data_IF_063299034409
#
_entry.id   IF_063299034409
#
_cell.length_a   1.000
_cell.length_b   1.000
_cell.length_c   1.000
_cell.angle_alpha   90.00
_cell.angle_beta   90.00
_cell.angle_gamma   90.00
#
_symmetry.space_group_name_H-M   'P 1'
#
loop_
_entity.id
_entity.type
_entity.pdbx_description
1 polymer ?
#
# COMPACT_ATOMS: atom_id res chain seq x y z
N UNK A 1 -25.62 22.57 6.13
CA UNK A 1 -24.57 21.64 6.84
C UNK A 1 -25.67 20.95 7.33
N UNK A 2 -25.79 19.32 6.99
CA UNK A 2 -26.70 18.54 8.08
C UNK A 2 -25.34 17.98 8.96
N UNK A 3 -25.91 17.93 10.37
CA UNK A 3 -25.25 18.05 11.16
C UNK A 3 -24.68 16.74 10.93
N UNK A 4 -23.56 16.21 11.14
CA UNK A 4 -22.29 14.79 11.72
C UNK A 4 -23.17 14.66 13.18
N UNK A 5 -24.30 14.33 13.50
CA UNK A 5 -24.25 13.91 14.78
C UNK A 5 -24.26 12.74 14.65
N UNK A 6 -23.20 12.01 14.06
CA UNK A 6 -22.53 10.66 14.51
C UNK A 6 -21.33 10.63 15.29
N UNK A 7 -21.23 11.11 16.06
CA UNK A 7 -19.50 10.58 16.81
C UNK A 7 -19.21 9.62 16.32
N UNK A 8 -17.88 9.00 15.60
CA UNK A 8 -17.40 7.94 15.77
C UNK A 8 -16.46 7.77 16.53
N UNK A 9 -16.37 6.81 16.88
CA UNK A 9 -14.56 6.07 17.78
C UNK A 9 -13.92 5.36 16.86
N UNK A 10 -13.11 5.82 16.63
CA UNK A 10 -11.95 5.23 15.45
C UNK A 10 -10.96 4.35 15.74
N UNK A 11 -10.47 3.24 15.89
CA UNK A 11 -9.25 2.90 16.05
C UNK A 11 -9.03 2.40 15.46
N UNK A 12 -6.74 2.72 14.48
CA UNK A 12 -6.08 2.18 13.71
C UNK A 12 -5.77 1.21 14.19
N UNK A 13 -5.74 0.14 13.58
CA UNK A 13 -5.48 -1.19 13.91
C UNK A 13 -4.28 -1.33 13.28
N UNK A 14 -2.84 -1.67 13.98
CA UNK A 14 -1.44 -1.49 13.22
C UNK A 14 -0.88 -0.01 13.27
N UNK A 15 0.23 0.60 13.82
CA UNK A 15 0.95 1.94 14.00
C UNK A 15 1.92 1.42 13.34
N UNK A 16 2.05 1.10 12.32
CA UNK A 16 3.00 0.97 11.37
C UNK A 16 3.26 2.33 10.50
N UNK A 17 4.10 2.03 9.27
CA UNK A 17 4.20 3.50 8.94
C UNK A 17 2.79 4.31 8.28
N UNK A 18 1.87 3.26 7.38
CA UNK A 18 0.52 4.00 7.45
C UNK A 18 0.20 4.35 8.15
N UNK A 19 -0.13 3.83 9.22
CA UNK A 19 -1.58 4.14 10.29
C UNK A 19 -1.00 5.25 11.26
N UNK A 20 0.27 4.75 11.96
CA UNK A 20 0.72 6.14 12.35
C UNK A 20 0.47 7.19 12.04
N UNK A 21 0.73 7.47 10.45
CA UNK A 21 0.98 8.55 9.96
C UNK A 21 -0.62 9.14 9.92
N UNK A 22 -1.78 8.35 9.07
CA UNK A 22 -3.36 8.56 9.48
C UNK A 22 -3.46 8.97 10.80
N UNK A 23 -3.09 8.24 11.53
CA UNK A 23 -3.30 8.76 13.02
C UNK A 23 -2.74 9.90 13.34
N UNK A 24 -1.53 10.53 13.31
CA UNK A 24 -1.15 11.49 13.90
C UNK A 24 -1.48 12.72 12.85
N UNK A 25 -1.69 12.66 11.77
CA UNK A 25 -2.34 13.49 11.05
C UNK A 25 -4.06 14.16 11.44
N UNK A 26 -4.56 12.92 11.50
CA UNK A 26 -6.27 13.18 11.99
C UNK A 26 -6.31 13.62 13.61
N UNK A 27 -5.40 13.47 14.68
CA UNK A 27 -5.58 13.20 15.79
C UNK A 27 -6.01 15.01 16.40
N UNK A 28 -4.84 15.67 15.35
CA UNK A 28 -5.17 17.36 15.84
C UNK A 28 -6.39 17.49 15.30
N UNK A 29 -7.67 16.76 14.66
CA UNK A 29 -8.59 17.56 13.83
C UNK A 29 -9.75 16.60 14.68
N UNK A 30 -9.68 15.60 15.37
CA UNK A 30 -10.36 14.77 15.15
C UNK A 30 -10.13 14.02 16.70
N UNK A 31 -11.02 14.13 18.02
CA UNK A 31 -10.23 13.75 18.89
C UNK A 31 -11.20 12.01 19.19
N UNK A 32 -11.71 11.55 19.04
CA UNK A 32 -11.93 10.40 18.93
C UNK A 32 -11.32 9.66 18.03
N UNK A 33 -9.67 9.38 18.23
CA UNK A 33 -8.99 8.35 17.41
C UNK A 33 -7.62 7.79 18.17
N UNK A 34 -7.71 6.26 18.21
CA UNK A 34 -6.86 5.95 18.90
C UNK A 34 -6.22 4.89 17.67
N UNK A 35 -4.59 4.85 18.51
CA UNK A 35 -3.77 3.99 17.74
C UNK A 35 -4.04 2.65 18.25
N UNK A 36 -4.06 1.53 18.05
CA UNK A 36 -3.30 -0.23 18.69
C UNK A 36 -1.84 -0.17 18.14
N UNK A 37 -1.15 -0.18 18.91
CA UNK A 37 0.64 -0.02 19.28
C UNK A 37 0.65 -1.72 20.17
N UNK A 38 2.03 -1.90 19.70
CA UNK A 38 2.05 -3.17 20.63
C UNK A 38 3.77 -2.75 20.67
N UNK A 39 4.55 -3.35 22.02
CA UNK A 39 5.93 -3.44 22.17
C UNK A 39 6.34 -1.88 22.31
N UNK A 40 8.12 -1.74 21.93
CA UNK A 40 8.61 -1.09 22.19
C UNK A 40 7.74 0.27 21.51
N UNK A 41 7.20 0.44 20.39
CA UNK A 41 6.36 1.44 19.35
C UNK A 41 5.29 1.96 20.20
N UNK A 42 4.52 1.57 20.62
CA UNK A 42 3.72 1.65 21.07
C UNK A 42 4.09 2.56 22.55
N UNK A 43 5.18 2.39 23.50
CA UNK A 43 5.42 2.87 24.85
C UNK A 43 5.88 4.27 24.14
N UNK A 44 7.13 4.23 23.75
CA UNK A 44 7.61 5.53 22.90
C UNK A 44 6.18 6.50 22.59
N UNK A 45 5.50 6.22 21.55
CA UNK A 45 4.58 6.88 21.10
C UNK A 45 3.46 7.45 22.29
N UNK A 46 3.52 6.64 23.62
CA UNK A 46 2.14 6.65 24.50
C UNK A 46 2.91 7.95 25.36
N UNK A 47 4.41 7.83 25.42
CA UNK A 47 5.20 8.44 26.61
C UNK A 47 5.68 9.64 26.01
N UNK A 48 5.43 9.67 24.33
CA UNK A 48 6.68 11.20 24.03
C UNK A 48 5.62 11.61 22.37
N UNK A 49 4.58 10.32 22.13
CA UNK A 49 3.42 10.95 21.14
C UNK A 49 4.64 10.88 19.41
N UNK A 50 3.97 11.42 18.45
CA UNK A 50 4.57 10.71 16.85
C UNK A 50 5.36 12.12 16.50
N UNK A 51 6.74 12.03 16.15
CA UNK A 51 7.59 12.88 15.25
C UNK A 51 7.15 12.17 13.91
N UNK A 52 6.60 13.17 13.16
CA UNK A 52 6.53 12.78 11.64
C UNK A 52 6.81 14.32 10.93
N UNK A 53 7.46 14.10 10.18
CA UNK A 53 8.68 15.02 9.14
C UNK A 53 8.11 14.57 7.76
N UNK A 54 7.82 15.31 6.66
CA UNK A 54 8.33 15.64 5.36
C UNK A 54 9.91 15.49 4.96
N UNK A 55 9.88 14.41 4.12
CA UNK A 55 11.91 14.17 3.16
C UNK A 55 12.21 15.48 3.21
N UNK A 56 13.72 15.73 3.28
CA UNK A 56 14.08 16.77 3.28
C UNK A 56 13.59 18.01 4.09
N UNK A 57 12.66 17.98 5.01
CA UNK A 57 12.52 19.01 5.90
C UNK A 57 12.80 18.63 7.88
N UNK A 58 13.47 19.57 8.04
CA UNK A 58 13.59 19.15 10.13
C UNK A 58 12.01 18.42 10.64
N UNK A 59 11.86 17.39 11.48
CA UNK A 59 11.15 17.01 12.21
C UNK A 59 10.67 18.21 13.00
N UNK A 60 9.22 17.99 13.18
CA UNK A 60 8.01 18.98 13.98
C UNK A 60 8.44 18.71 15.48
N UNK A 61 7.56 19.18 16.02
CA UNK A 61 7.49 18.84 17.40
C UNK A 61 6.60 17.61 17.63
N UNK A 62 6.94 16.78 18.71
CA UNK A 62 5.67 15.59 18.88
C UNK A 62 4.17 15.76 18.77
N UNK A 63 3.40 14.72 17.84
CA UNK A 63 1.95 15.02 18.56
C UNK A 63 1.40 14.05 18.84
N UNK A 64 0.30 14.64 20.13
CA UNK A 64 0.01 13.59 21.15
C UNK A 64 -0.75 12.46 20.83
N UNK A 65 -0.87 11.61 20.88
CA UNK A 65 -1.90 10.46 20.27
C UNK A 65 -2.30 9.78 21.10
N UNK A 66 -3.14 9.08 21.12
CA UNK A 66 -4.19 8.36 21.84
C UNK A 66 -3.82 6.94 21.53
N UNK A 67 -2.76 6.19 22.59
CA UNK A 67 -2.44 4.55 22.14
C UNK A 67 -3.03 3.55 23.19
N UNK A 68 -3.41 2.44 22.59
CA UNK A 68 -4.33 1.71 23.28
C UNK A 68 -3.62 0.00 22.95
N UNK A 69 -3.65 -0.86 23.56
CA UNK A 69 -2.51 -2.27 23.56
C UNK A 69 -3.47 -2.88 22.89
N UNK A 70 -4.46 -3.19 23.53
CA UNK A 70 -5.92 -3.87 23.53
C UNK A 70 -7.42 -3.39 23.14
N UNK A 71 -8.09 -4.04 22.14
CA UNK A 71 -9.34 -3.27 21.92
C UNK A 71 -10.36 -3.37 23.24
N UNK A 72 -10.16 -4.26 23.60
CA UNK A 72 -11.23 -4.37 25.22
C UNK A 72 -10.94 -3.03 26.02
N UNK A 73 -9.78 -1.98 25.62
CA UNK A 73 -9.43 -0.70 25.93
C UNK A 73 -10.71 0.34 25.74
N UNK A 74 -11.60 -0.56 24.67
CA UNK A 74 -12.36 0.50 23.64
C UNK A 74 -13.43 -0.17 23.21
N UNK A 75 -14.61 -1.08 23.83
CA UNK A 75 -15.26 -1.67 23.02
C UNK A 75 -16.12 -0.66 22.84
N UNK A 76 -16.40 0.45 22.72
CA UNK A 76 -17.43 1.73 22.05
C UNK A 76 -16.74 1.97 20.36
N UNK A 77 -15.51 0.97 20.12
CA UNK A 77 -15.33 1.40 18.86
C UNK A 77 -16.20 0.56 17.78
N UNK A 78 -16.43 1.97 16.77
CA UNK A 78 -17.41 1.66 15.52
C UNK A 78 -17.13 1.70 14.48
N UNK A 79 -15.52 2.44 14.31
CA UNK A 79 -14.79 2.07 13.31
C UNK A 79 -13.76 1.39 13.29
N UNK A 80 -12.69 0.45 12.71
CA UNK A 80 -11.68 -0.17 12.78
C UNK A 80 -11.03 0.18 11.45
N UNK A 81 -10.03 0.69 11.43
CA UNK A 81 -8.65 1.28 9.87
C UNK A 81 -7.70 -0.07 10.43
N UNK A 82 -7.89 -0.98 9.69
CA UNK A 82 -6.85 -1.64 9.19
C UNK A 82 -5.98 -1.43 8.84
N UNK A 83 -4.75 -1.07 9.11
CA UNK A 83 -3.40 -0.50 8.79
C UNK A 83 -1.68 -1.80 8.81
N UNK A 84 -2.70 -3.14 8.97
CA UNK A 84 -1.53 -3.81 8.94
C UNK A 84 -1.27 -4.72 7.86
N UNK A 85 0.00 -5.28 6.96
CA UNK A 85 0.31 -5.78 5.92
C UNK A 85 -0.86 -7.43 6.41
N UNK A 86 -0.72 -8.03 4.47
CA UNK A 86 -1.63 -9.08 4.59
C UNK A 86 -1.51 -10.22 5.28
N UNK A 87 -0.27 -10.34 5.38
CA UNK A 87 0.55 -11.64 6.69
C UNK A 87 -0.38 -12.07 7.94
N UNK A 88 -0.61 -10.43 8.23
CA UNK A 88 -1.09 -10.52 9.30
C UNK A 88 -2.81 -10.16 9.76
N UNK A 89 -3.00 -10.48 8.35
CA UNK A 89 -4.67 -9.74 8.34
C UNK A 89 -5.77 -10.95 8.97
N UNK A 90 -5.38 -12.14 8.70
CA UNK A 90 -6.59 -12.84 9.30
C UNK A 90 -6.70 -13.06 10.92
N UNK A 91 -5.77 -12.96 11.36
CA UNK A 91 -5.11 -13.04 12.94
C UNK A 91 -6.14 -11.62 13.50
N UNK A 92 -5.79 -10.75 12.99
CA UNK A 92 -5.73 -9.17 13.16
C UNK A 92 -7.78 -9.09 13.00
N UNK A 93 -8.38 -9.90 11.87
CA UNK A 93 -9.91 -10.00 11.34
C UNK A 93 -10.32 -11.32 12.65
N UNK A 94 -9.50 -11.53 13.16
CA UNK A 94 -10.41 -12.71 14.25
C UNK A 94 -9.84 -11.85 15.39
N UNK A 95 -9.04 -11.01 15.84
CA UNK A 95 -8.95 -10.39 17.34
C UNK A 95 -10.03 -9.22 17.20
N UNK A 96 -10.14 -8.79 15.96
CA UNK A 96 -11.32 -7.59 15.89
C UNK A 96 -12.89 -7.90 16.17
N UNK A 97 -12.69 -9.26 15.46
CA UNK A 97 -14.15 -10.26 15.30
C UNK A 97 -14.32 -10.65 17.50
N UNK A 98 -13.77 -10.94 17.38
CA UNK A 98 -13.76 -11.86 19.04
C UNK A 98 -13.91 -10.68 19.97
N UNK A 99 -13.64 -9.35 20.13
CA UNK A 99 -13.61 -8.30 20.80
C UNK A 99 -14.72 -7.52 20.51
N UNK A 100 -15.28 -7.45 19.15
CA UNK A 100 -16.27 -6.45 18.95
C UNK A 100 -17.58 -7.07 17.71
N UNK A 101 -17.48 -7.93 17.71
CA UNK A 101 -17.94 -8.54 16.65
C UNK A 101 -17.95 -8.24 15.33
N UNK A 102 -19.32 -7.87 14.86
CA UNK A 102 -19.58 -7.39 13.66
C UNK A 102 -19.85 -6.78 13.15
N UNK A 103 -19.99 -5.55 14.35
CA UNK A 103 -20.89 -3.78 14.70
C UNK A 103 -19.71 -2.97 14.20
N UNK A 104 -18.43 -2.65 14.08
CA UNK A 104 -17.53 -1.65 13.80
C UNK A 104 -17.91 -2.10 11.84
N UNK A 105 -17.45 -0.87 11.55
CA UNK A 105 -17.21 -0.24 10.29
C UNK A 105 -15.96 -1.16 10.09
N UNK A 106 -15.66 -1.66 9.11
CA UNK A 106 -13.90 -1.91 8.38
C UNK A 106 -13.54 -1.02 7.62
N UNK A 107 -12.53 -0.30 7.55
CA UNK A 107 -11.54 0.07 6.75
C UNK A 107 -10.27 -0.79 6.66
N UNK A 108 -10.22 -1.32 5.12
CA UNK A 108 -9.55 -1.82 4.90
C UNK A 108 -8.39 -1.31 4.03
N UNK A 109 -6.93 -1.28 4.39
CA UNK A 109 -5.66 -0.29 3.67
C UNK A 109 -4.92 -1.65 3.17
N UNK A 110 -4.90 -2.99 3.31
CA UNK A 110 -3.77 -3.47 2.55
C UNK A 110 -3.86 -3.24 1.08
N UNK A 111 -2.34 -3.33 0.30
CA UNK A 111 -2.12 -3.08 -0.67
C UNK A 111 -2.95 -4.59 -0.91
N UNK A 112 -3.22 -4.83 -2.60
CA UNK A 112 -4.09 -6.33 -3.05
C UNK A 112 -5.57 -6.23 -2.68
N UNK A 113 -5.99 -7.74 -2.63
CA UNK A 113 -7.11 -8.50 -2.76
C UNK A 113 -7.76 -9.39 -1.78
N UNK A 114 -6.48 -9.57 -1.36
CA UNK A 114 -6.09 -10.73 -0.02
C UNK A 114 -7.26 -10.27 1.11
N UNK A 115 -7.75 -8.83 1.73
CA UNK A 115 -8.59 -8.44 2.27
C UNK A 115 -10.19 -8.66 1.48
N UNK A 116 -10.31 -8.60 0.68
CA UNK A 116 -11.86 -9.25 0.20
C UNK A 116 -11.83 -10.73 -0.19
N UNK A 117 -10.73 -11.29 0.54
CA UNK A 117 -11.02 -12.78 0.74
C UNK A 117 -11.43 -13.23 2.38
N UNK A 118 -10.34 -12.62 3.18
CA UNK A 118 -10.44 -12.49 4.39
C UNK A 118 -11.95 -12.14 5.12
N UNK A 119 -11.68 -10.68 5.06
CA UNK A 119 -12.80 -9.62 5.96
C UNK A 119 -14.35 -10.08 5.84
N UNK A 120 -14.81 -10.71 4.70
CA UNK A 120 -16.12 -11.13 4.35
C UNK A 120 -16.79 -12.11 5.39
N UNK A 121 -15.61 -13.04 5.45
CA UNK A 121 -15.63 -13.99 6.57
C UNK A 121 -16.37 -13.76 8.19
N UNK A 122 -15.65 -12.57 8.49
CA UNK A 122 -16.15 -11.74 9.78
C UNK A 122 -17.24 -10.57 9.74
N UNK A 123 -16.90 -9.76 8.64
CA UNK A 123 -17.70 -8.23 8.81
C UNK A 123 -18.21 -8.46 7.66
N UNK A 124 -19.85 -7.78 7.58
CA UNK A 124 -20.34 -7.24 6.93
C UNK A 124 -20.22 -6.06 6.18
N UNK A 125 -19.71 -5.03 7.08
CA UNK A 125 -19.33 -3.55 7.12
C UNK A 125 -18.31 -3.27 6.62
N UNK A 126 -18.07 -3.58 5.25
CA UNK A 126 -16.17 -3.38 4.92
C UNK A 126 -16.24 -2.25 3.57
N UNK A 127 -15.52 -1.49 3.99
CA UNK A 127 -14.82 -0.65 3.18
C UNK A 127 -13.59 -0.88 2.59
N UNK A 128 -13.15 -0.27 1.15
CA UNK A 128 -11.84 -0.73 1.14
C UNK A 128 -11.17 0.37 0.81
N UNK A 129 -9.93 1.21 1.03
CA UNK A 129 -9.13 1.45 0.75
C UNK A 129 -7.95 1.46 0.30
N UNK A 130 -7.56 2.24 -1.44
CA UNK A 130 -7.08 2.27 -2.00
C UNK A 130 -5.48 3.46 -1.35
N UNK A 131 -4.45 3.16 -0.87
CA UNK A 131 -3.59 4.36 -0.20
C UNK A 131 -2.31 4.16 -1.53
N UNK A 132 -2.33 5.87 -1.70
CA UNK A 132 -1.26 5.93 -2.35
C UNK A 132 -0.29 6.88 -1.26
N UNK A 133 -0.12 6.80 0.15
CA UNK A 133 0.36 7.71 0.67
C UNK A 133 1.91 6.67 0.67
N UNK A 134 3.10 7.71 0.87
CA UNK A 134 4.35 7.94 0.78
C UNK A 134 4.95 7.79 2.12
N UNK A 135 5.12 6.83 2.86
CA UNK A 135 5.47 6.85 4.39
C UNK A 135 6.12 5.90 4.93
N UNK A 136 7.43 5.82 5.73
CA UNK A 136 8.21 5.14 6.68
C UNK A 136 7.78 5.25 8.25
N UNK A 137 8.97 3.91 8.51
CA UNK A 137 9.47 4.21 10.03
C UNK A 137 10.56 4.10 10.11
N UNK A 138 11.47 5.52 10.40
CA UNK A 138 12.95 5.43 11.02
C UNK A 138 13.03 4.66 12.07
N UNK A 139 12.19 4.86 13.37
CA UNK A 139 12.71 4.25 14.44
C UNK A 139 11.07 4.05 15.19
N UNK A 140 11.17 3.45 16.78
CA UNK A 140 9.38 3.69 17.08
C UNK A 140 9.60 5.17 17.65
N UNK A 141 8.11 5.77 17.08
CA UNK A 141 7.62 7.28 17.27
C UNK A 141 8.22 7.69 16.31
N UNK A 142 8.72 7.98 15.48
CA UNK A 142 9.41 8.86 14.42
C UNK A 142 9.36 8.09 13.01
N UNK A 143 8.52 9.06 12.11
CA UNK A 143 7.92 8.23 11.05
C UNK A 143 8.16 9.34 10.10
N UNK A 144 8.74 9.28 8.68
CA UNK A 144 8.40 10.27 7.95
C UNK A 144 7.82 9.96 6.46
N UNK A 145 7.78 11.03 5.53
CA UNK A 145 6.60 10.70 4.60
C UNK A 145 7.21 11.75 3.08
N UNK A 146 6.92 11.14 2.23
CA UNK A 146 7.12 12.23 0.97
C UNK A 146 6.16 12.96 0.53
N UNK A 147 5.21 12.46 0.85
CA UNK A 147 3.55 13.28 0.90
C UNK A 147 2.44 12.69 1.53
N UNK A 148 1.38 13.35 1.70
CA UNK A 148 0.44 13.03 2.11
C UNK A 148 -0.56 12.02 1.71
N UNK A 149 -0.24 12.21 -0.10
CA UNK A 149 -0.97 11.53 -0.82
C UNK A 149 -2.02 11.62 -1.23
N UNK A 150 -3.15 10.24 -1.44
CA UNK A 150 -4.68 10.00 -1.69
C UNK A 150 -5.20 8.74 -1.34
N UNK A 151 -6.17 8.69 -0.31
CA UNK A 151 -7.18 7.53 -0.28
C UNK A 151 -8.53 7.82 -0.92
N UNK A 152 -8.37 6.57 -1.55
CA UNK A 152 -9.76 6.19 -2.32
C UNK A 152 -10.03 5.15 -1.42
N UNK A 153 -11.27 5.46 -1.69
CA UNK A 153 -12.68 4.50 -0.75
C UNK A 153 -14.05 4.13 -1.50
N UNK A 154 -14.17 2.91 -1.08
CA UNK A 154 -15.44 2.09 -2.13
C UNK A 154 -15.86 1.08 -1.30
N UNK A 155 -17.06 0.60 -1.62
CA UNK A 155 -17.24 -1.07 -1.14
C UNK A 155 -17.87 -1.97 -2.61
N UNK A 156 -17.23 -3.04 -2.48
CA UNK A 156 -17.51 -3.67 -3.38
C UNK A 156 -19.04 -4.01 -4.17
N UNK A 157 -19.94 -3.14 -3.46
CA UNK A 157 -21.37 -3.52 -4.18
C UNK A 157 -21.87 -2.38 -4.03
N UNK A 158 -20.96 -1.30 -3.65
CA UNK A 158 -21.58 0.33 -3.58
C UNK A 158 -22.66 0.28 -2.16
N UNK A 159 -22.65 -0.21 -1.48
CA UNK A 159 -23.27 -0.15 -0.08
C UNK A 159 -22.30 0.85 0.62
N UNK A 160 -23.38 1.09 2.24
CA UNK A 160 -22.79 1.98 2.82
C UNK A 160 -22.40 3.10 2.73
N UNK A 161 -23.07 3.84 1.47
CA UNK A 161 -22.72 5.47 0.91
C UNK A 161 -22.84 6.19 1.77
N UNK A 162 -23.67 6.75 3.00
CA UNK A 162 -23.99 7.81 4.02
C UNK A 162 -22.13 7.51 4.31
N UNK A 163 -22.47 6.15 5.07
CA UNK A 163 -21.03 5.89 6.58
C UNK A 163 -19.66 6.23 5.44
N UNK A 164 -19.56 6.30 3.96
CA UNK A 164 -18.40 6.36 3.14
C UNK A 164 -17.82 7.85 3.14
N UNK A 165 -19.32 8.57 3.03
CA UNK A 165 -19.40 10.39 2.83
C UNK A 165 -18.75 10.65 4.40
N UNK A 166 -18.70 10.22 5.42
CA UNK A 166 -18.91 10.61 7.05
C UNK A 166 -17.47 10.36 6.86
N UNK A 167 -16.76 8.96 6.35
CA UNK A 167 -15.48 8.34 6.71
C UNK A 167 -14.65 9.62 5.94
N UNK A 168 -15.38 9.90 4.45
CA UNK A 168 -14.46 10.59 3.51
C UNK A 168 -14.13 11.86 4.15
N UNK A 169 -15.05 12.29 4.99
CA UNK A 169 -14.81 13.67 5.26
C UNK A 169 -13.98 14.13 6.86
N UNK A 170 -14.14 12.63 7.67
CA UNK A 170 -13.11 12.63 8.91
C UNK A 170 -11.80 12.42 8.10
N UNK A 171 -11.45 11.42 7.17
CA UNK A 171 -10.18 11.14 6.51
C UNK A 171 -9.59 12.08 5.84
N UNK A 172 -9.94 12.98 5.12
CA UNK A 172 -9.55 14.56 4.90
C UNK A 172 -8.93 15.05 5.25
N UNK A 173 -9.41 15.14 6.93
CA UNK A 173 -8.13 15.86 7.65
C UNK A 173 -7.18 15.16 7.27
N UNK A 174 -6.88 14.21 7.27
CA UNK A 174 -5.30 13.05 7.30
C UNK A 174 -4.70 13.95 6.23
N UNK A 175 -5.52 13.06 4.66
CA UNK A 175 -5.10 13.19 3.36
C UNK A 175 -6.13 13.74 2.85
N UNK A 176 -5.87 13.71 1.11
CA UNK A 176 -7.03 13.31 0.00
C UNK A 176 -7.79 12.49 -0.16
N UNK A 177 -8.91 12.34 -0.02
CA UNK A 177 -10.32 11.17 0.25
C UNK A 177 -10.68 11.35 -1.41
N UNK A 178 -11.00 10.50 -1.70
CA UNK A 178 -12.05 10.70 -3.18
C UNK A 178 -12.61 8.94 -2.62
N UNK A 179 -13.65 9.06 -3.14
CA UNK A 179 -14.86 8.09 -2.96
C UNK A 179 -14.97 7.42 -4.57
N UNK A 180 -14.98 6.36 -4.62
CA UNK A 180 -14.82 5.36 -6.08
C UNK A 180 -15.99 4.29 -6.02
N UNK A 181 -17.03 4.62 -6.40
CA UNK A 181 -18.32 3.26 -7.30
C UNK A 181 -17.56 2.01 -7.88
N UNK A 182 -15.96 2.14 -8.59
CA UNK A 182 -15.84 1.37 -8.92
C UNK A 182 -14.04 0.78 -8.69
N UNK A 183 -14.26 0.48 -7.07
CA UNK A 183 -13.13 0.46 -6.15
C UNK A 183 -12.58 -0.59 -6.57
N UNK A 184 -12.86 -1.57 -7.37
CA UNK A 184 -11.98 -3.12 -8.14
C UNK A 184 -11.21 -2.31 -8.71
N UNK A 185 -11.83 -1.60 -9.89
CA UNK A 185 -10.48 -0.66 -11.12
C UNK A 185 -9.46 -0.21 -10.09
N UNK A 186 -9.63 0.73 -8.85
CA UNK A 186 -8.77 1.90 -8.71
C UNK A 186 -7.88 0.85 -8.25
N UNK A 187 -8.49 -0.35 -7.20
CA UNK A 187 -6.95 -1.61 -6.30
C UNK A 187 -6.56 -2.52 -7.72
N UNK A 188 -6.84 -2.38 -8.73
CA UNK A 188 -6.42 -3.32 -9.64
C UNK A 188 -5.30 -2.46 -10.31
N UNK A 189 -5.52 -1.41 -10.64
CA UNK A 189 -4.89 -0.51 -11.40
C UNK A 189 -3.41 0.21 -10.49
N UNK A 190 -3.93 0.10 -8.76
CA UNK A 190 -2.70 0.27 -8.27
C UNK A 190 -1.71 -0.92 -8.23
N UNK A 191 -2.26 -2.22 -7.96
CA UNK A 191 -1.68 -3.30 -8.21
C UNK A 191 -0.55 -3.61 -9.49
N UNK A 192 -1.24 -2.98 -10.54
CA UNK A 192 -0.28 -2.94 -11.72
C UNK A 192 1.17 -2.14 -10.95
N UNK A 193 0.82 -1.05 -10.62
CA UNK A 193 2.38 0.06 -10.29
C UNK A 193 2.93 -0.80 -8.97
N UNK A 194 2.21 -1.18 -8.33
CA UNK A 194 3.11 -2.42 -7.00
C UNK A 194 4.15 -3.50 -7.84
N UNK A 195 3.70 -3.75 -8.90
CA UNK A 195 4.36 -4.53 -9.50
C UNK A 195 6.03 -3.92 -9.38
N UNK A 196 6.19 -2.69 -9.29
CA UNK A 196 7.19 -1.94 -9.62
C UNK A 196 7.91 -2.90 -8.27
N UNK A 197 7.23 -2.59 -7.17
CA UNK A 197 8.07 -3.08 -5.58
C UNK A 197 9.45 -3.98 -5.58
N UNK A 198 8.77 -4.80 -6.60
CA UNK A 198 9.42 -6.55 -6.98
C UNK A 198 11.01 -6.20 -7.50
N UNK A 199 10.72 -5.21 -9.00
CA UNK A 199 11.27 -5.36 -9.52
C UNK A 199 12.89 -4.21 -8.94
N UNK A 200 12.10 -3.10 -8.73
CA UNK A 200 12.70 -2.11 -7.72
C UNK A 200 13.73 -2.67 -6.19
N UNK A 201 13.37 -3.78 -6.40
CA UNK A 201 13.42 -4.50 -4.73
C UNK A 201 14.83 -5.43 -5.43
N UNK A 202 14.53 -6.32 -6.86
CA UNK A 202 15.45 -7.18 -6.95
C UNK A 202 16.20 -6.56 -7.69
N UNK A 203 16.87 -5.66 -8.43
CA UNK A 203 17.38 -4.92 -9.23
C UNK A 203 18.21 -3.92 -8.62
N UNK A 204 19.69 -3.88 -9.11
CA UNK A 204 20.41 -2.72 -8.48
C UNK A 204 19.99 -1.98 -9.74
N UNK A 205 19.97 -0.27 -8.75
CA UNK A 205 19.67 0.32 -9.63
C UNK A 205 20.55 1.94 -8.72
N UNK A 206 21.15 1.67 -8.10
CA UNK A 206 22.16 2.25 -7.37
C UNK A 206 23.41 2.82 -8.47
N UNK A 207 23.85 4.27 -8.92
CA UNK A 207 24.93 4.33 -10.39
C UNK A 207 24.73 3.77 -11.30
N UNK A 208 23.40 3.54 -11.93
CA UNK A 208 23.06 2.90 -13.10
C UNK A 208 24.11 3.17 -13.93
N UNK A 209 24.61 2.42 -15.63
CA UNK A 209 24.96 3.08 -16.27
C UNK A 209 23.95 3.59 -17.26
N UNK A 210 24.10 4.07 -18.50
CA UNK A 210 22.95 4.56 -19.60
C UNK A 210 22.46 3.11 -20.09
N UNK A 211 22.73 1.98 -19.81
CA UNK A 211 22.22 0.39 -20.88
C UNK A 211 21.52 -0.55 -19.65
N UNK A 212 22.02 0.07 -18.15
CA UNK A 212 21.13 -0.52 -17.38
C UNK A 212 20.22 0.07 -17.27
N UNK A 213 20.32 1.08 -17.25
CA UNK A 213 19.13 2.33 -17.16
C UNK A 213 17.90 1.68 -18.32
N UNK A 214 18.17 1.57 -19.72
CA UNK A 214 17.47 1.11 -20.89
C UNK A 214 17.04 -0.21 -20.64
N UNK A 215 17.93 -1.12 -20.31
CA UNK A 215 17.21 -2.68 -19.60
C UNK A 215 16.18 -2.92 -18.89
N UNK A 216 16.76 -1.95 -16.99
CA UNK A 216 16.08 -1.96 -16.47
C UNK A 216 14.64 -0.99 -17.01
N UNK A 217 14.19 -0.10 -18.04
CA UNK A 217 12.96 0.19 -18.51
C UNK A 217 11.93 -0.51 -19.16
N UNK A 218 12.87 -1.53 -20.02
CA UNK A 218 12.00 -2.27 -20.70
C UNK A 218 11.86 -3.87 -19.82
N UNK A 219 12.61 -4.09 -18.30
CA UNK A 219 11.83 -4.64 -18.00
C UNK A 219 10.30 -4.49 -17.06
N UNK A 220 10.38 -2.68 -16.59
CA UNK A 220 9.46 -2.62 -15.76
C UNK A 220 8.43 -2.45 -17.12
N UNK A 221 8.56 -1.66 -18.35
CA UNK A 221 7.29 -1.73 -19.01
C UNK A 221 6.86 -2.95 -19.65
N UNK A 222 7.61 -3.76 -19.64
CA UNK A 222 6.96 -5.30 -20.22
C UNK A 222 6.23 -6.21 -19.01
N UNK A 223 6.84 -5.51 -17.76
CA UNK A 223 6.12 -6.23 -16.54
C UNK A 223 4.68 -5.73 -16.45
N UNK A 224 4.70 -4.25 -16.63
CA UNK A 224 3.56 -3.55 -16.14
C UNK A 224 2.65 -3.79 -17.36
N UNK A 225 2.44 -4.00 -18.27
CA UNK A 225 1.72 -4.18 -19.54
C UNK A 225 1.29 -5.64 -19.63
N UNK A 226 1.81 -6.87 -19.23
CA UNK A 226 1.56 -7.93 -18.96
C UNK A 226 0.40 -7.98 -17.61
N UNK A 227 0.69 -6.89 -16.42
CA UNK A 227 0.15 -6.75 -15.74
C UNK A 227 -1.37 -6.22 -16.21
N UNK A 228 -1.15 -5.06 -17.06
CA UNK A 228 -2.26 -4.46 -17.76
C UNK A 228 -3.14 -5.15 -18.32
N UNK A 229 -2.65 -6.01 -19.56
CA UNK A 229 -3.04 -7.31 -20.01
C UNK A 229 -4.05 -8.63 -19.30
N UNK A 230 -3.66 -8.72 -17.89
CA UNK A 230 -4.01 -9.59 -17.69
C UNK A 230 -4.97 -8.85 -16.37
N UNK A 231 -5.37 -7.64 -16.11
CA UNK A 231 -6.39 -7.04 -15.54
C UNK A 231 -7.56 -6.50 -16.32
N UNK A 232 -7.24 -6.00 -17.60
CA UNK A 232 -7.95 -5.75 -18.57
C UNK A 232 -9.19 -7.22 -19.29
N UNK A 233 -8.46 -8.19 -19.41
CA UNK A 233 -8.80 -9.64 -19.74
C UNK A 233 -9.56 -10.23 -18.27
N UNK A 234 -9.44 -9.94 -16.83
CA UNK A 234 -10.38 -10.05 -16.09
C UNK A 234 -11.25 -9.13 -15.67
N UNK A 235 -11.40 -8.27 -16.85
CA UNK A 235 -13.16 -7.55 -16.80
C UNK A 235 -12.41 -6.16 -15.91
N UNK A 236 -11.10 -5.69 -15.44
CA UNK A 236 -10.96 -4.48 -14.96
C UNK A 236 -10.80 -3.24 -15.98
N UNK A 237 -10.97 -2.14 -15.42
CA UNK A 237 -10.70 -0.77 -16.39
C UNK A 237 -9.50 -0.20 -15.69
N UNK A 238 -9.52 1.06 -16.12
CA UNK A 238 -8.76 1.86 -15.78
C UNK A 238 -9.01 2.66 -14.97
N UNK A 239 -8.46 2.92 -14.24
CA UNK A 239 -9.05 4.12 -12.97
C UNK A 239 -7.78 5.31 -12.75
N UNK A 240 -8.15 6.58 -13.04
CA UNK A 240 -7.63 7.35 -12.72
C UNK A 240 -6.94 7.10 -11.23
N UNK A 241 -5.90 7.12 -11.32
CA UNK A 241 -4.95 7.00 -9.83
C UNK A 241 -3.95 8.62 -9.60
N UNK A 242 -4.04 9.37 -8.87
CA UNK A 242 -3.24 10.51 -8.67
C UNK A 242 -2.22 10.27 -8.77
N UNK A 243 -1.01 10.83 -9.47
CA UNK A 243 0.17 10.85 -9.42
C UNK A 243 0.44 9.31 -10.21
N UNK A 244 -0.41 8.64 -10.86
CA UNK A 244 0.35 7.62 -11.31
C UNK A 244 -0.40 7.81 -13.11
N UNK A 245 0.56 6.99 -14.00
CA UNK A 245 0.66 7.32 -15.53
C UNK A 245 -0.49 6.62 -16.08
N UNK A 246 -1.06 7.16 -16.82
CA UNK A 246 -2.47 6.38 -17.48
C UNK A 246 -1.69 5.32 -18.37
N UNK A 247 -2.81 4.13 -17.93
CA UNK A 247 -2.03 3.01 -19.43
C UNK A 247 -1.95 2.87 -20.05
N UNK A 248 -2.21 3.49 -21.29
CA UNK A 248 -1.88 4.12 -22.53
C UNK A 248 -0.47 4.59 -22.95
N UNK A 249 -0.13 5.55 -21.68
CA UNK A 249 1.35 6.19 -21.53
C UNK A 249 2.40 5.31 -21.40
N UNK A 250 2.09 4.33 -20.55
CA UNK A 250 2.69 3.06 -20.17
C UNK A 250 2.98 2.23 -21.54
N UNK A 251 1.73 1.85 -22.48
CA UNK A 251 1.87 0.90 -23.21
C UNK A 251 2.80 1.89 -24.45
N UNK A 252 2.37 3.43 -24.71
CA UNK A 252 3.94 3.44 -25.51
C UNK A 252 4.99 4.21 -24.92
N UNK A 253 5.22 4.05 -23.78
CA UNK A 253 6.57 4.44 -23.11
C UNK A 253 7.36 2.85 -24.28
N UNK A 254 6.77 1.88 -24.80
CA UNK A 254 7.86 1.15 -24.91
C UNK A 254 8.17 1.50 -26.54
N UNK A 255 7.56 2.30 -27.13
CA UNK A 255 8.20 2.70 -28.36
C UNK A 255 8.73 4.31 -28.35
N UNK A 256 8.94 4.75 -27.32
CA UNK A 256 9.48 5.96 -27.07
C UNK A 256 10.99 5.87 -27.16
N UNK A 257 11.24 7.05 -28.08
CA UNK A 257 13.42 6.93 -28.39
C UNK A 257 13.84 7.07 -27.34
N UNK A 258 14.62 6.07 -26.84
CA UNK A 258 15.76 6.47 -25.76
C UNK A 258 15.65 7.17 -24.45
N UNK A 259 16.07 8.73 -25.04
CA UNK A 259 16.31 10.08 -24.44
C UNK A 259 15.05 10.45 -23.80
N UNK A 260 13.75 10.46 -24.59
CA UNK A 260 12.54 10.62 -23.65
C UNK A 260 11.87 9.62 -23.09
N UNK A 261 11.90 7.87 -23.45
CA UNK A 261 12.29 7.04 -22.33
C UNK A 261 12.63 7.26 -20.91
N UNK A 262 13.86 7.32 -21.11
CA UNK A 262 15.03 7.79 -19.92
C UNK A 262 14.45 8.90 -18.76
N UNK A 263 13.76 10.10 -19.54
CA UNK A 263 13.35 11.53 -18.82
C UNK A 263 11.91 11.01 -18.51
N UNK A 264 11.10 10.35 -18.68
CA UNK A 264 9.97 9.55 -18.61
C UNK A 264 10.41 8.82 -17.23
N UNK A 265 11.23 7.63 -17.77
CA UNK A 265 11.33 7.05 -16.46
C UNK A 265 11.81 6.85 -15.38
N UNK A 266 13.01 8.16 -15.01
CA UNK A 266 13.64 8.93 -13.88
C UNK A 266 12.61 9.42 -13.39
N UNK A 267 11.88 10.50 -14.01
CA UNK A 267 10.94 10.99 -13.37
C UNK A 267 9.53 10.44 -12.94
N UNK A 268 9.67 9.36 -13.08
CA UNK A 268 8.10 7.87 -11.87
C UNK A 268 8.25 7.14 -11.21
N UNK A 269 9.99 6.62 -11.96
CA UNK A 269 10.08 5.01 -11.29
C UNK A 269 11.77 5.33 -10.29
N UNK A 270 12.55 6.07 -10.83
CA UNK A 270 13.79 6.16 -10.38
C UNK A 270 14.14 6.81 -9.10
N UNK A 271 13.67 7.77 -9.12
CA UNK A 271 13.54 9.03 -7.95
C UNK A 271 12.61 8.88 -6.75
N UNK A 272 11.98 7.52 -6.50
CA UNK A 272 11.28 7.54 -5.44
C UNK A 272 11.35 7.07 -4.05
N UNK A 273 11.32 7.22 -3.12
CA UNK A 273 12.30 6.65 -2.07
C UNK A 273 11.76 5.11 -1.72
N UNK A 274 12.49 4.59 -0.85
CA UNK A 274 12.51 3.20 -1.03
C UNK A 274 10.91 2.55 -0.63
N UNK A 275 10.56 1.68 -0.88
CA UNK A 275 9.00 1.31 -1.41
C UNK A 275 9.53 0.29 -0.13
N UNK A 276 7.73 -0.18 -0.18
CA UNK A 276 7.24 -1.03 1.08
C UNK A 276 8.05 -2.34 1.00
N UNK A 277 8.67 -2.84 -0.04
CA UNK A 277 9.25 -4.28 0.08
C UNK A 277 10.63 -4.19 0.36
N UNK A 278 11.34 -3.03 -0.32
CA UNK A 278 13.04 -2.87 0.15
C UNK A 278 13.02 -2.39 1.86
N UNK A 279 11.98 -1.85 2.35
CA UNK A 279 11.80 -1.46 3.55
C UNK A 279 11.53 -2.98 4.32
N UNK A 280 10.52 -3.59 4.11
CA UNK A 280 10.42 -4.92 4.85
C UNK A 280 11.90 -6.33 4.35
N UNK A 281 11.90 -5.98 3.54
CA UNK A 281 13.37 -7.01 3.13
C UNK A 281 15.03 -6.69 3.30
N UNK A 282 15.37 -5.46 3.06
CA UNK A 282 16.52 -4.50 3.13
C UNK A 282 16.72 -4.29 4.40
N UNK A 283 15.84 -3.12 4.63
CA UNK A 283 15.97 -2.12 5.94
C UNK A 283 15.80 -2.85 7.30
N UNK A 284 14.78 -4.04 7.10
CA UNK A 284 14.06 -4.10 8.30
C UNK A 284 14.77 -5.83 8.42
N UNK A 285 15.21 -6.56 7.60
CA UNK A 285 15.26 -7.75 7.45
C UNK A 285 14.09 -8.76 7.72
N UNK A 286 12.94 -8.43 7.36
CA UNK A 286 12.10 -9.36 7.88
C UNK A 286 11.33 -10.38 7.77
N UNK A 287 12.33 -10.84 6.63
CA UNK A 287 12.27 -12.69 5.98
C UNK A 287 11.29 -12.67 5.53
N UNK A 288 9.94 -11.26 5.36
CA UNK A 288 8.73 -11.60 4.95
C UNK A 288 8.23 -10.42 3.75
N UNK A 289 7.95 -10.57 2.66
CA UNK A 289 7.31 -9.65 1.92
C UNK A 289 6.34 -9.97 1.90
N UNK A 290 5.29 -8.64 0.97
CA UNK A 290 3.98 -9.04 -0.05
C UNK A 290 4.23 -9.16 -1.75
N UNK A 291 4.91 -10.35 -1.56
CA UNK A 291 5.65 -11.00 -2.87
C UNK A 291 4.30 -11.54 -3.48
N UNK A 292 3.86 -12.80 -2.86
CA UNK A 292 3.03 -13.29 -2.99
C UNK A 292 1.63 -12.89 -3.17
N UNK A 293 1.16 -11.87 -2.75
CA UNK A 293 0.05 -10.79 -2.82
C UNK A 293 0.03 -10.07 -3.61
N UNK A 294 1.39 -9.54 -3.99
CA UNK A 294 1.07 -9.10 -5.76
C UNK A 294 1.66 -9.55 -6.93
N UNK A 295 3.26 -9.96 -7.04
CA UNK A 295 3.35 -10.90 -8.24
C UNK A 295 2.36 -12.31 -8.25
N UNK A 296 2.41 -13.06 -7.00
CA UNK A 296 1.66 -14.20 -6.99
C UNK A 296 0.15 -13.48 -7.12
N UNK A 297 0.03 -12.97 -6.99
CA UNK A 297 -1.31 -12.56 -7.58
C UNK A 297 -1.95 -12.45 -9.02
N UNK A 298 -1.34 -11.72 -9.63
CA UNK A 298 -1.25 -11.76 -11.27
C UNK A 298 -0.84 -13.38 -11.98
N UNK A 299 0.53 -13.76 -11.04
CA UNK A 299 0.02 -15.45 -12.00
C UNK A 299 -1.00 -16.21 -11.78
N UNK A 300 -1.85 -15.86 -10.45
CA UNK A 300 -2.96 -16.94 -10.23
C UNK A 300 -4.11 -16.50 -11.04
N UNK A 301 -4.19 -15.00 -11.39
CA UNK A 301 -5.49 -14.35 -11.99
C UNK A 301 -5.54 -14.63 -13.51
N UNK A 302 -3.87 -15.06 -13.71
CA UNK A 302 -4.07 -15.13 -15.39
C UNK A 302 -3.71 -16.47 -16.00
N UNK A 303 -3.44 -17.66 -14.56
CA UNK A 303 -3.82 -18.36 -14.64
C UNK A 303 -5.09 -18.92 -14.33
N UNK A 304 -6.25 -18.67 -13.49
CA UNK A 304 -7.31 -18.27 -13.84
C UNK A 304 -8.07 -18.21 -14.97
N UNK A 305 -7.46 -17.43 -16.18
CA UNK A 305 -8.21 -16.71 -17.20
C UNK A 305 -7.25 -17.39 -18.67
N UNK A 306 -6.63 -18.70 -18.26
CA UNK A 306 -6.10 -19.50 -19.47
C UNK A 306 -4.81 -18.09 -20.10
N UNK A 307 -4.38 -17.13 -19.24
CA UNK A 307 -3.40 -16.19 -19.80
C UNK A 307 -1.94 -16.31 -19.33
N UNK A 308 -1.03 -16.65 -20.27
CA UNK A 308 0.23 -16.78 -19.75
C UNK A 308 0.94 -15.36 -19.41
N UNK A 309 1.87 -15.32 -18.19
CA UNK A 309 2.22 -14.42 -17.28
C UNK A 309 4.10 -14.54 -17.27
N UNK A 310 4.47 -14.57 -18.37
CA UNK A 310 6.08 -15.29 -18.20
C UNK A 310 6.95 -14.33 -17.24
N UNK A 311 6.41 -13.03 -17.86
CA UNK A 311 7.35 -11.82 -17.24
C UNK A 311 6.90 -11.69 -15.34
N UNK A 312 6.16 -11.95 -15.47
CA UNK A 312 5.58 -11.85 -13.81
C UNK A 312 6.04 -13.49 -13.21
N UNK A 313 5.87 -14.47 -13.91
CA UNK A 313 6.29 -16.15 -13.21
C UNK A 313 7.79 -15.50 -12.73
N UNK A 314 9.06 -15.34 -13.90
CA UNK A 314 10.23 -15.16 -13.87
C UNK A 314 10.45 -14.33 -12.77
N UNK A 315 9.98 -12.88 -12.48
CA UNK A 315 10.63 -12.15 -11.76
C UNK A 315 10.02 -12.74 -10.46
N UNK A 316 8.99 -13.57 -9.79
CA UNK A 316 8.14 -13.75 -8.85
C UNK A 316 9.58 -14.85 -8.53
N UNK A 317 9.81 -15.72 -9.23
CA UNK A 317 10.69 -17.44 -9.08
C UNK A 317 12.26 -16.19 -8.48
N UNK A 318 13.01 -15.33 -9.30
CA UNK A 318 13.79 -14.26 -9.05
C UNK A 318 13.56 -14.09 -7.65
N UNK A 319 12.55 -13.44 -7.59
CA UNK A 319 12.45 -12.42 -5.90
C UNK A 319 12.56 -13.76 -4.77
N UNK A 320 11.73 -14.85 -5.05
CA UNK A 320 11.81 -15.66 -3.89
C UNK A 320 12.87 -16.35 -3.75
N UNK A 321 13.88 -16.41 -4.58
CA UNK A 321 15.17 -17.49 -4.73
C UNK A 321 15.93 -15.84 -3.94
N UNK A 322 16.11 -15.08 -4.32
CA UNK A 322 17.10 -14.08 -4.29
C UNK A 322 16.96 -13.31 -2.64
N UNK A 323 16.01 -13.24 -2.31
CA UNK A 323 15.13 -12.53 -1.23
C UNK A 323 15.68 -13.60 0.35
N UNK A 324 16.01 -14.87 0.13
CA UNK A 324 16.57 -16.05 0.96
C UNK A 324 17.91 -15.45 1.18
N UNK A 325 18.44 -15.04 0.34
CA UNK A 325 19.60 -15.17 0.46
C UNK A 325 20.32 -13.77 1.61
N UNK A 326 21.30 -14.33 2.37
CA UNK A 326 22.11 -13.41 3.72
C UNK A 326 23.46 -13.66 2.95
N UNK A 327 24.12 -12.53 3.02
CA UNK A 327 23.35 -11.12 2.99
C UNK A 327 23.16 -11.19 1.30
N UNK A 328 21.36 -10.59 1.40
CA UNK A 328 20.97 -9.89 0.21
C UNK A 328 21.57 -8.75 -0.76
N UNK A 329 21.49 -9.48 -1.90
CA UNK A 329 22.32 -8.37 -2.79
C UNK A 329 21.34 -8.79 -4.26
N UNK A 330 21.16 -7.42 -4.87
CA UNK A 330 20.21 -7.32 -5.75
C UNK A 330 20.97 -7.71 -7.11
N UNK A 331 20.31 -8.24 -7.91
CA UNK A 331 20.83 -8.22 -9.04
C UNK A 331 21.21 -7.55 -10.01
N UNK A 332 22.19 -7.48 -10.91
CA UNK A 332 21.94 -6.47 -12.12
C UNK A 332 21.17 -6.75 -13.23
N UNK A 333 20.82 -5.48 -13.92
CA UNK A 333 20.24 -5.37 -14.76
C UNK A 333 20.17 -5.92 -15.80
N UNK A 334 21.33 -6.78 -16.59
CA UNK A 334 21.10 -7.37 -17.60
C UNK A 334 21.10 -8.98 -16.98
N UNK A 335 21.62 -9.39 -16.14
CA UNK A 335 21.51 -10.66 -15.61
C UNK A 335 19.74 -11.09 -15.83
N UNK A 336 18.76 -9.89 -14.83
CA UNK A 336 17.30 -10.28 -15.33
C UNK A 336 16.67 -10.03 -16.64
N UNK A 337 17.54 -9.24 -17.44
CA UNK A 337 16.91 -9.29 -18.61
C UNK A 337 16.92 -10.55 -19.82
N UNK A 338 18.20 -11.04 -19.35
CA UNK A 338 18.97 -12.17 -20.29
C UNK A 338 17.57 -13.58 -19.53
N UNK A 339 16.93 -13.71 -18.41
CA UNK A 339 16.39 -14.18 -18.34
C UNK A 339 14.70 -14.52 -18.81
N UNK A 340 14.66 -12.88 -18.62
CA UNK A 340 13.64 -12.60 -19.45
C UNK A 340 13.26 -12.49 -20.98
N UNK A 341 14.22 -12.70 -21.91
CA UNK A 341 14.34 -12.84 -23.19
C UNK A 341 14.13 -14.72 -23.42
#
# INVERSE_FOLDING_TARGET
MEDLNKEYEIVIYGAGAIGASIGAWLTPYYDKVYLLARGQNAEVMKNKGIIIYRKEKPPKDPIPVKIIQDLNEKPSTNVVIIAVKNYNLEEVAKDIYEKLGDKPIIIALQNGTENQKVLPKYFSKIMYGVIMISAWRDRPGIFGYLNRGYLILGTLDNNLQKELKEMSEILSRATMVQISKKIQDAIHGKMIFNLLNSILTLINHNNPTLKSISLLREIIVTTLNEGINIVQAAGYHEHSLPGFVPWKELRDAVNLPPEKADKFFSRFFINRGPNSMIQDMIIRQKGQSELEYLNGYFIKLANSLGIDAPFNKILYKLCKENFKKTPYQPLEPEEVYDLLK
#
